data_IF_255720437022
#
_entry.id   IF_255720437022
#
_cell.length_a   1.000
_cell.length_b   1.000
_cell.length_c   1.000
_cell.angle_alpha   90.00
_cell.angle_beta   90.00
_cell.angle_gamma   90.00
#
_symmetry.space_group_name_H-M   'P 1'
#
loop_
_entity.id
_entity.type
_entity.pdbx_description
1 polymer ?
#
# COMPACT_ATOMS: atom_id res chain seq x y z
N UNK A 1 -14.50 23.73 21.11
CA UNK A 1 -13.55 22.67 21.63
C UNK A 1 -14.28 21.11 20.71
N UNK A 2 -13.78 21.55 19.45
CA UNK A 2 -14.41 21.17 18.11
C UNK A 2 -14.20 19.36 17.70
N UNK A 3 -15.06 18.76 18.32
CA UNK A 3 -14.82 17.09 17.62
C UNK A 3 -16.18 17.42 16.89
N UNK A 4 -15.92 17.38 15.92
CA UNK A 4 -16.91 17.04 14.61
C UNK A 4 -16.44 18.03 13.01
N UNK A 5 -15.14 17.67 12.67
CA UNK A 5 -15.38 17.41 10.81
C UNK A 5 -14.42 16.31 10.25
N UNK A 6 -14.67 15.27 10.64
CA UNK A 6 -15.04 14.81 9.63
C UNK A 6 -15.93 13.81 9.39
N UNK A 7 -16.99 14.76 8.38
CA UNK A 7 -17.71 14.52 7.49
C UNK A 7 -17.08 13.42 6.58
N UNK A 8 -17.74 12.38 6.76
CA UNK A 8 -17.77 11.56 5.66
C UNK A 8 -17.72 11.87 4.21
N UNK A 9 -17.44 12.88 3.67
CA UNK A 9 -17.68 13.22 2.35
C UNK A 9 -17.15 12.11 1.46
N UNK A 10 -18.61 11.73 0.77
CA UNK A 10 -18.66 10.70 -0.68
C UNK A 10 -17.66 11.39 -1.41
N UNK A 11 -16.50 11.78 -1.49
CA UNK A 11 -15.49 11.95 -2.35
C UNK A 11 -15.25 11.18 -3.17
N UNK A 12 -16.05 11.10 -4.10
CA UNK A 12 -15.95 10.95 -5.76
C UNK A 12 -14.79 11.56 -6.52
N UNK A 13 -13.83 10.77 -6.23
CA UNK A 13 -12.50 11.74 -7.60
C UNK A 13 -13.00 11.44 -8.71
N UNK A 14 -13.12 12.17 -9.10
CA UNK A 14 -13.50 12.59 -10.89
C UNK A 14 -12.08 11.85 -11.31
N UNK A 15 -11.58 10.66 -12.23
CA UNK A 15 -10.52 10.45 -12.81
C UNK A 15 -10.43 10.83 -13.90
N UNK A 16 -8.98 11.25 -14.31
CA UNK A 16 -8.80 12.09 -15.88
C UNK A 16 -9.78 11.13 -16.79
N UNK A 17 -10.47 11.46 -17.50
CA UNK A 17 -11.48 11.31 -18.80
C UNK A 17 -12.81 10.35 -18.34
N UNK A 18 -13.14 11.06 -17.19
CA UNK A 18 -14.57 10.78 -16.62
C UNK A 18 -15.31 12.05 -17.33
N UNK A 19 -16.08 11.57 -18.00
CA UNK A 19 -17.15 12.55 -18.25
C UNK A 19 -18.81 11.80 -18.11
N UNK A 20 -19.83 12.89 -17.72
CA UNK A 20 -20.83 12.50 -16.77
C UNK A 20 -22.02 11.88 -18.07
N UNK A 21 -21.23 11.20 -19.05
CA UNK A 21 -22.22 10.57 -19.70
C UNK A 21 -21.71 8.96 -20.18
N UNK A 22 -22.74 8.39 -20.18
CA UNK A 22 -22.32 6.53 -20.60
C UNK A 22 -22.93 6.80 -21.63
N UNK A 23 -22.12 6.98 -22.78
CA UNK A 23 -22.20 6.52 -24.04
C UNK A 23 -20.70 5.80 -24.09
N UNK A 24 -20.38 4.51 -24.61
CA UNK A 24 -19.22 3.89 -25.53
C UNK A 24 -18.29 4.70 -25.60
N UNK A 25 -17.21 4.47 -24.72
CA UNK A 25 -16.21 5.20 -24.98
C UNK A 25 -15.23 4.04 -25.79
N UNK A 26 -14.99 4.23 -27.19
CA UNK A 26 -13.98 3.64 -28.11
C UNK A 26 -12.27 3.93 -27.83
N UNK A 27 -11.64 2.96 -27.44
CA UNK A 27 -10.35 2.93 -27.23
C UNK A 27 -9.55 3.86 -28.32
N UNK A 28 -9.77 5.29 -27.66
CA UNK A 28 -9.14 6.31 -28.82
C UNK A 28 -7.40 6.10 -27.96
N UNK A 29 -6.70 6.83 -28.96
CA UNK A 29 -4.98 6.22 -28.71
C UNK A 29 -4.72 7.08 -27.06
N UNK A 30 -3.66 6.25 -26.39
CA UNK A 30 -3.37 7.09 -25.48
C UNK A 30 -2.30 8.94 -25.72
N UNK A 31 -3.53 9.63 -25.55
CA UNK A 31 -3.02 11.30 -25.18
C UNK A 31 -1.73 11.34 -24.41
N UNK A 32 -0.77 12.00 -25.15
CA UNK A 32 0.02 12.34 -24.13
C UNK A 32 0.14 13.25 -22.81
N UNK A 33 -1.26 13.41 -23.17
CA UNK A 33 -1.50 14.01 -20.93
C UNK A 33 -1.51 12.90 -19.73
N UNK A 34 -1.25 11.41 -20.43
CA UNK A 34 -1.29 10.73 -19.62
C UNK A 34 -0.39 10.49 -18.93
N UNK A 35 0.85 10.87 -19.28
CA UNK A 35 2.41 11.33 -18.60
C UNK A 35 2.27 11.92 -17.23
N UNK A 36 1.30 13.10 -17.42
CA UNK A 36 1.20 14.31 -16.48
C UNK A 36 0.39 13.48 -15.36
N UNK A 37 -0.39 12.29 -15.04
CA UNK A 37 -0.60 11.59 -14.33
C UNK A 37 -0.79 10.37 -13.78
N UNK A 38 0.10 9.75 -14.47
CA UNK A 38 0.60 7.87 -14.37
C UNK A 38 2.34 8.13 -13.95
N UNK A 39 2.60 6.91 -13.35
CA UNK A 39 4.28 6.51 -13.61
C UNK A 39 4.01 5.56 -13.12
N UNK A 40 5.16 4.61 -14.29
CA UNK A 40 5.55 3.41 -13.96
C UNK A 40 5.92 3.03 -12.56
N UNK A 41 5.49 1.42 -12.12
CA UNK A 41 5.90 0.78 -10.94
C UNK A 41 6.23 -0.53 -11.32
N UNK A 42 7.60 -0.91 -10.90
CA UNK A 42 7.55 -2.48 -11.56
C UNK A 42 7.76 -3.21 -10.05
N UNK A 43 7.62 -2.59 -8.69
CA UNK A 43 7.43 -3.29 -7.59
C UNK A 43 6.37 -2.56 -6.70
N UNK A 44 5.93 -3.30 -5.80
CA UNK A 44 5.83 -3.41 -4.56
C UNK A 44 6.11 -3.17 -3.47
N UNK A 45 6.11 -2.63 -2.33
CA UNK A 45 6.76 -2.80 -1.12
C UNK A 45 6.07 -2.70 0.42
N UNK A 46 5.71 -3.41 0.81
CA UNK A 46 5.83 -3.53 2.31
C UNK A 46 6.41 -3.14 3.24
N UNK A 47 6.44 -1.99 3.81
CA UNK A 47 7.35 -1.47 5.09
C UNK A 47 6.97 -1.54 6.18
N UNK A 48 8.09 -2.27 7.45
CA UNK A 48 7.34 -2.75 8.92
C UNK A 48 8.62 -2.08 9.09
N UNK A 49 8.73 -1.82 10.68
CA UNK A 49 9.67 -1.91 11.83
C UNK A 49 10.40 -2.60 11.93
N UNK A 50 11.29 -2.62 12.40
CA UNK A 50 12.43 -3.64 12.63
C UNK A 50 11.84 -4.92 13.36
N UNK A 51 11.02 -4.41 14.35
CA UNK A 51 10.76 -5.67 15.26
C UNK A 51 9.87 -6.47 14.65
N UNK A 52 8.59 -5.51 13.58
CA UNK A 52 7.70 -6.73 12.47
C UNK A 52 8.87 -7.52 11.35
N UNK A 53 9.38 -6.66 10.98
CA UNK A 53 10.43 -7.31 10.26
C UNK A 53 11.21 -8.59 10.74
N UNK A 54 11.84 -8.16 11.85
CA UNK A 54 11.96 -9.33 12.55
C UNK A 54 11.63 -10.74 13.17
N UNK A 55 10.30 -10.23 13.42
CA UNK A 55 9.55 -11.54 13.51
C UNK A 55 8.99 -12.37 11.97
N UNK A 56 8.85 -11.76 10.73
CA UNK A 56 9.29 -11.86 9.83
C UNK A 56 9.50 -12.59 8.74
N UNK A 57 11.07 -12.60 9.49
CA UNK A 57 12.02 -13.05 8.79
C UNK A 57 12.18 -14.21 10.08
N UNK A 58 11.93 -14.61 11.17
CA UNK A 58 11.70 -15.36 12.02
C UNK A 58 10.67 -16.70 11.79
N UNK A 59 9.39 -16.15 11.39
CA UNK A 59 8.12 -17.06 10.88
C UNK A 59 8.66 -17.12 9.56
N UNK A 60 9.67 -17.11 8.80
CA UNK A 60 9.14 -17.16 7.40
C UNK A 60 8.43 -16.82 6.19
N UNK A 61 7.73 -15.84 6.82
CA UNK A 61 5.97 -15.79 6.23
C UNK A 61 5.83 -14.12 6.70
N UNK A 62 5.00 -13.32 5.68
CA UNK A 62 4.90 -12.02 5.85
C UNK A 62 3.22 -12.24 6.30
N UNK A 63 3.24 -11.33 7.97
CA UNK A 63 2.01 -11.94 8.59
C UNK A 63 0.90 -11.15 7.93
N UNK A 64 -0.37 -11.20 7.91
CA UNK A 64 -1.19 -10.16 7.54
C UNK A 64 -2.11 -9.53 8.96
N UNK A 65 -2.27 -8.04 8.71
CA UNK A 65 -3.01 -7.79 10.05
C UNK A 65 -4.85 -7.46 9.59
N UNK A 66 -5.67 -7.15 10.62
CA UNK A 66 -6.49 -6.79 10.43
C UNK A 66 -6.22 -5.38 9.93
N UNK A 67 -8.20 -4.76 9.15
CA UNK A 67 -7.89 -3.45 8.91
C UNK A 67 -8.21 -2.51 9.47
N UNK A 68 -7.47 -1.87 10.13
CA UNK A 68 -7.49 -1.07 11.22
C UNK A 68 -7.34 0.72 10.80
N UNK A 69 -7.02 0.71 10.17
CA UNK A 69 -6.72 2.03 9.49
C UNK A 69 -8.45 2.81 8.61
N UNK A 70 -8.83 4.06 9.07
CA UNK A 70 -9.57 4.44 8.43
C UNK A 70 -10.41 4.06 7.20
N UNK A 71 -10.87 3.38 6.86
CA UNK A 71 -11.30 2.71 5.44
C UNK A 71 -12.86 1.99 5.41
N UNK A 72 -13.69 1.84 4.47
CA UNK A 72 -14.96 1.18 4.25
C UNK A 72 -14.55 0.09 4.77
N UNK A 73 -13.35 -0.93 4.72
CA UNK A 73 -13.46 -2.14 5.66
C UNK A 73 -13.36 -2.19 6.85
N UNK A 74 -12.95 -1.34 7.49
CA UNK A 74 -13.01 -1.73 8.60
C UNK A 74 -14.12 -2.26 9.59
N UNK A 75 -13.18 -3.32 10.59
CA UNK A 75 -14.34 -4.01 11.25
C UNK A 75 -16.06 -3.47 11.76
N UNK A 76 -15.39 -2.09 12.56
CA UNK A 76 -15.96 -1.42 13.18
C UNK A 76 -17.70 -0.71 12.17
N UNK A 77 -16.70 -1.27 10.91
CA UNK A 77 -17.84 -0.26 9.90
C UNK A 77 -19.08 -1.11 9.13
N UNK A 78 -18.44 -2.46 9.16
CA UNK A 78 -19.17 -3.69 8.63
C UNK A 78 -20.27 -4.17 9.31
N UNK A 79 -21.59 -4.47 8.32
CA UNK A 79 -22.50 -5.85 9.53
C UNK A 79 -21.60 -6.98 9.92
N UNK A 80 -22.57 -7.58 10.80
CA UNK A 80 -21.85 -8.55 11.48
C UNK A 80 -21.53 -9.95 10.88
N UNK A 81 -22.81 -10.20 10.06
CA UNK A 81 -22.82 -10.85 9.11
C UNK A 81 -21.77 -10.57 7.24
N UNK A 82 -21.00 -9.70 7.70
CA UNK A 82 -20.42 -8.91 6.04
C UNK A 82 -19.32 -10.01 6.23
N UNK A 83 -18.64 -10.57 5.29
CA UNK A 83 -17.69 -11.68 5.12
C UNK A 83 -16.46 -10.79 5.07
N UNK A 84 -16.35 -9.60 4.66
CA UNK A 84 -15.12 -8.62 4.73
C UNK A 84 -14.88 -8.22 6.41
N UNK A 85 -15.38 -8.60 6.96
CA UNK A 85 -15.50 -8.15 8.47
C UNK A 85 -14.16 -8.63 9.41
N UNK A 86 -13.46 -9.67 8.90
CA UNK A 86 -12.68 -10.61 9.20
C UNK A 86 -11.60 -10.42 8.53
N UNK A 87 -11.91 -9.73 7.81
CA UNK A 87 -10.59 -10.05 6.43
C UNK A 87 -9.08 -9.16 7.48
N UNK A 88 -8.09 -10.46 6.91
CA UNK A 88 -6.61 -9.80 7.18
C UNK A 88 -5.81 -9.52 5.98
N UNK A 89 -5.05 -8.01 5.84
CA UNK A 89 -4.70 -8.32 4.62
C UNK A 89 -3.28 -7.63 5.21
N UNK A 90 -1.92 -7.69 4.05
CA UNK A 90 -0.81 -7.68 4.03
C UNK A 90 -1.33 -6.05 3.04
N UNK A 91 -0.98 -5.04 3.82
CA UNK A 91 -0.47 -3.63 3.12
C UNK A 91 0.35 -3.62 2.37
N UNK A 92 0.78 -3.12 0.71
CA UNK A 92 1.71 -2.97 -0.12
C UNK A 92 1.61 -1.53 -0.44
N UNK A 93 2.22 -1.03 -0.82
CA UNK A 93 2.06 0.44 -1.99
C UNK A 93 3.27 0.17 -3.22
N UNK A 94 3.07 0.97 -3.94
CA UNK A 94 3.94 0.74 -5.42
C UNK A 94 5.15 1.52 -4.75
N UNK A 95 6.08 1.02 -5.68
CA UNK A 95 7.54 1.85 -5.80
C UNK A 95 7.71 2.25 -7.54
N UNK A 96 7.38 2.96 -7.44
CA UNK A 96 7.85 4.19 -8.68
C UNK A 96 8.89 3.70 -9.13
N UNK A 97 9.52 3.65 -10.60
CA UNK A 97 10.84 4.31 -11.29
C UNK A 97 11.22 5.18 -11.32
N UNK A 98 12.16 5.21 -11.08
CA UNK A 98 13.08 6.79 -10.57
C UNK A 98 12.51 7.28 -9.29
N UNK A 99 12.01 6.62 -8.49
CA UNK A 99 11.65 7.19 -7.29
C UNK A 99 12.73 7.58 -6.01
N UNK A 100 13.31 8.41 -5.66
CA UNK A 100 13.96 9.12 -4.87
C UNK A 100 14.04 8.00 -3.06
N UNK A 101 14.68 6.78 -3.70
CA UNK A 101 14.87 6.08 -2.28
C UNK A 101 15.24 6.55 -1.07
N UNK A 102 15.28 7.92 -0.97
CA UNK A 102 15.58 8.35 0.86
C UNK A 102 14.27 9.43 0.59
N UNK A 103 13.31 9.03 0.26
CA UNK A 103 12.03 9.69 0.50
C UNK A 103 11.44 8.45 1.53
N UNK A 104 11.04 9.50 2.69
CA UNK A 104 11.17 8.96 4.10
C UNK A 104 9.60 7.95 3.95
N UNK A 105 9.77 6.91 4.66
CA UNK A 105 8.65 6.03 4.56
C UNK A 105 7.80 6.02 6.23
N UNK A 106 7.24 6.83 6.46
CA UNK A 106 5.96 6.63 7.64
C UNK A 106 5.90 5.03 8.19
N UNK A 107 6.23 4.36 7.17
CA UNK A 107 5.76 2.98 7.46
C UNK A 107 6.67 2.23 8.57
N UNK A 108 7.39 2.48 8.61
CA UNK A 108 8.86 1.85 8.80
C UNK A 108 10.36 1.85 8.33
N UNK A 109 11.12 1.05 8.80
CA UNK A 109 12.31 1.19 8.06
C UNK A 109 13.00 0.04 7.07
N UNK A 110 12.54 -1.45 7.24
CA UNK A 110 12.51 -2.45 6.26
C UNK A 110 11.13 -2.58 5.93
N UNK A 111 11.70 -2.61 4.22
CA UNK A 111 10.96 -3.07 3.30
C UNK A 111 11.61 -3.91 2.55
N UNK A 112 9.66 -4.75 2.50
CA UNK A 112 10.06 -6.49 1.79
C UNK A 112 9.61 -5.87 -0.02
N UNK A 113 10.37 -5.94 -0.37
CA UNK A 113 9.69 -5.46 -1.97
C UNK A 113 9.82 -6.57 -2.78
N UNK A 114 8.37 -6.49 -3.46
CA UNK A 114 8.02 -7.72 -4.27
C UNK A 114 7.95 -7.45 -6.01
N UNK A 115 7.93 -8.19 -7.16
CA UNK A 115 7.95 -7.73 -8.13
C UNK A 115 6.47 -7.49 -8.34
N UNK A 116 5.58 -6.63 -8.84
CA UNK A 116 4.13 -6.09 -9.38
C UNK A 116 3.58 -7.71 -10.25
N UNK A 117 4.60 -7.95 -11.37
CA UNK A 117 3.95 -8.66 -12.31
C UNK A 117 3.89 -10.15 -11.35
N UNK A 118 4.55 -11.13 -10.70
CA UNK A 118 4.62 -11.60 -10.07
C UNK A 118 3.95 -12.06 -8.60
N UNK A 119 3.32 -10.71 -8.18
CA UNK A 119 2.37 -10.79 -7.34
C UNK A 119 1.23 -10.47 -8.03
N UNK A 120 0.79 -9.42 -8.97
CA UNK A 120 -0.81 -9.20 -9.30
C UNK A 120 -1.22 -10.28 -9.93
N UNK A 121 -0.62 -10.67 -10.84
CA UNK A 121 -0.78 -11.94 -11.89
C UNK A 121 -1.51 -13.74 -10.80
N UNK A 122 -1.29 -13.30 -9.63
CA UNK A 122 -1.68 -14.25 -9.01
C UNK A 122 -3.33 -14.36 -8.20
N UNK A 123 -3.85 -13.14 -8.27
CA UNK A 123 -5.37 -13.01 -7.82
C UNK A 123 -6.15 -13.17 -9.22
N UNK A 124 -7.29 -13.26 -8.37
CA UNK A 124 -8.06 -13.75 -9.37
C UNK A 124 -9.28 -12.41 -9.36
N UNK A 125 -9.43 -11.56 -8.12
CA UNK A 125 -10.33 -10.77 -8.04
C UNK A 125 -9.74 -9.41 -7.67
N UNK A 126 -10.01 -8.56 -8.14
CA UNK A 126 -9.53 -6.96 -7.32
C UNK A 126 -10.82 -6.11 -7.27
N UNK A 127 -10.84 -5.16 -6.18
CA UNK A 127 -12.08 -4.17 -5.25
C UNK A 127 -11.64 -3.00 -5.17
N UNK A 128 -12.23 -2.35 -5.48
CA UNK A 128 -12.27 -1.01 -5.13
C UNK A 128 -12.42 -0.36 -4.21
N UNK A 129 -11.93 -0.05 -2.84
CA UNK A 129 -11.83 -0.31 -1.65
C UNK A 129 -12.79 1.26 -1.25
N UNK A 130 -11.92 2.03 -1.30
CA UNK A 130 -11.85 3.70 -0.66
C UNK A 130 -10.83 4.35 -1.14
N UNK A 131 -10.91 5.52 -1.41
CA UNK A 131 -10.33 6.52 -1.47
C UNK A 131 -9.89 7.69 0.16
N UNK A 132 -8.11 7.05 0.80
CA UNK A 132 -8.16 7.46 1.79
C UNK A 132 -7.90 9.49 1.20
N UNK A 133 -8.15 10.57 1.73
CA UNK A 133 -6.87 12.05 1.75
C UNK A 133 -7.33 12.91 2.59
N UNK A 134 -5.78 12.99 2.81
CA UNK A 134 -5.32 14.15 4.11
C UNK A 134 -4.82 15.69 3.08
N UNK A 135 -4.64 16.16 4.46
CA UNK A 135 -3.96 17.97 3.21
C UNK A 135 -2.72 17.87 3.21
N UNK A 136 -2.15 16.02 3.44
CA UNK A 136 -0.63 16.19 2.95
C UNK A 136 -0.26 14.64 1.78
N UNK A 137 -1.48 14.53 1.88
CA UNK A 137 -1.25 12.47 1.04
C UNK A 137 -2.81 12.21 0.88
N UNK A 138 -2.66 11.42 -0.54
CA UNK A 138 -3.99 10.74 -1.12
C UNK A 138 -3.57 9.40 -1.22
N UNK A 139 -3.87 8.54 -1.02
CA UNK A 139 -4.18 7.03 -1.25
C UNK A 139 -5.45 6.69 -2.08
N UNK A 140 -5.29 6.06 -3.07
CA UNK A 140 -6.35 5.05 -3.80
C UNK A 140 -6.33 3.53 -3.16
N UNK A 141 -6.92 2.80 -2.31
CA UNK A 141 -6.56 1.17 -2.06
C UNK A 141 -7.55 0.35 -2.85
N UNK A 142 -6.74 -0.97 -3.19
CA UNK A 142 -7.36 -1.68 -3.79
C UNK A 142 -7.17 -2.83 -3.18
N UNK A 143 -8.43 -4.03 -2.95
CA UNK A 143 -8.18 -5.15 -2.48
C UNK A 143 -7.79 -6.39 -3.22
N UNK A 144 -6.83 -6.61 -3.18
CA UNK A 144 -6.71 -8.01 -4.16
C UNK A 144 -6.50 -9.41 -3.73
N UNK A 145 -7.66 -10.04 -4.03
CA UNK A 145 -7.86 -11.41 -3.28
C UNK A 145 -8.48 -12.51 -4.76
N UNK A 146 -8.32 -14.25 -3.90
CA UNK A 146 -9.04 -15.13 -4.53
C UNK A 146 -10.53 -15.11 -4.12
N UNK A 147 -10.86 -14.63 -2.93
CA UNK A 147 -12.59 -14.61 -2.68
C UNK A 147 -13.23 -13.77 -3.65
N UNK A 148 -14.02 -14.62 -3.57
CA UNK A 148 -15.21 -13.36 -4.79
C UNK A 148 -16.10 -12.43 -3.67
N UNK A 149 -15.91 -11.19 -3.40
CA UNK A 149 -16.40 -10.34 -2.91
C UNK A 149 -17.51 -9.29 -3.72
N UNK A 150 -17.45 -9.78 -4.74
CA UNK A 150 -18.63 -9.17 -6.14
C UNK A 150 -19.80 -8.19 -5.48
N UNK A 151 -20.48 -9.21 -4.79
CA UNK A 151 -21.92 -8.90 -4.14
C UNK A 151 -21.76 -7.55 -3.13
N UNK A 152 -20.58 -7.55 -2.44
CA UNK A 152 -20.43 -6.39 -1.40
C UNK A 152 -18.97 -5.34 -1.94
N UNK A 153 -18.92 -5.42 -3.10
CA UNK A 153 -17.59 -4.82 -2.90
C UNK A 153 -17.64 -4.14 -4.59
N UNK A 154 -17.20 -3.34 -4.80
CA UNK A 154 -17.59 -2.67 -6.75
C UNK A 154 -15.94 -3.19 -7.04
N UNK A 155 -16.35 -4.30 -8.27
CA UNK A 155 -14.83 -4.93 -8.92
C UNK A 155 -13.74 -3.85 -9.49
N UNK A 156 -13.29 -3.82 -9.72
CA UNK A 156 -11.69 -3.46 -10.09
C UNK A 156 -11.04 -4.22 -11.31
N UNK A 157 -11.10 -3.18 -12.63
CA UNK A 157 -10.15 -3.78 -13.46
C UNK A 157 -9.19 -2.85 -14.12
N UNK A 158 -8.10 -3.50 -13.67
CA UNK A 158 -7.13 -2.86 -13.91
C UNK A 158 -6.38 -2.22 -15.82
N UNK A 159 -7.28 -2.97 -16.31
CA UNK A 159 -7.10 -2.96 -18.06
C UNK A 159 -8.16 -1.20 -18.52
N UNK A 160 -9.04 -1.41 -17.85
CA UNK A 160 -10.61 0.04 -17.92
C UNK A 160 -9.46 1.03 -17.74
N UNK A 161 -9.30 1.96 -18.70
CA UNK A 161 -8.67 3.61 -18.67
C UNK A 161 -9.20 4.01 -17.51
N UNK A 162 -8.53 5.13 -17.12
CA UNK A 162 -8.23 6.07 -15.99
C UNK A 162 -8.62 5.54 -14.47
N UNK A 163 -8.50 4.32 -13.98
CA UNK A 163 -8.13 3.79 -13.03
C UNK A 163 -7.00 4.71 -12.08
N UNK A 164 -7.00 4.14 -10.57
CA UNK A 164 -5.93 4.56 -9.63
C UNK A 164 -4.69 3.31 -9.91
N UNK A 165 -4.84 2.46 -10.79
CA UNK A 165 -3.73 1.89 -11.27
C UNK A 165 -4.15 0.87 -12.62
N UNK A 166 -3.14 1.32 -13.57
CA UNK A 166 -3.68 0.19 -14.45
C UNK A 166 -2.03 -0.60 -15.45
N UNK A 167 -2.86 -1.66 -15.65
CA UNK A 167 -2.09 -2.50 -16.82
C UNK A 167 -2.22 -2.44 -18.07
N UNK A 168 -0.70 -2.32 -18.55
CA UNK A 168 -0.72 -1.69 -20.17
C UNK A 168 0.65 -2.50 -20.67
N UNK A 169 0.72 -3.15 -21.88
CA UNK A 169 1.78 -4.04 -22.48
C UNK A 169 2.51 -3.15 -21.90
N UNK A 170 3.13 -2.43 -21.70
CA UNK A 170 4.54 -2.19 -21.29
C UNK A 170 4.79 -2.29 -19.59
N UNK A 171 3.71 -2.57 -18.90
CA UNK A 171 3.87 -3.12 -17.11
C UNK A 171 2.62 -2.54 -16.35
N UNK A 172 3.10 -1.80 -15.67
CA UNK A 172 2.04 -1.34 -14.35
C UNK A 172 2.47 0.26 -14.29
N UNK A 173 1.07 0.95 -14.21
CA UNK A 173 1.19 2.26 -14.05
C UNK A 173 -0.12 2.49 -12.93
N UNK A 174 0.65 3.58 -12.07
CA UNK A 174 -0.19 4.45 -11.02
C UNK A 174 -0.74 5.71 -10.81
N UNK A 175 -1.32 6.42 -10.61
CA UNK A 175 -2.23 7.74 -10.65
C UNK A 175 -0.95 8.09 -9.39
N UNK A 176 -0.76 8.93 -9.90
CA UNK A 176 0.16 10.13 -8.97
C UNK A 176 -0.09 11.40 -8.88
N UNK A 177 -1.22 11.89 -9.56
CA UNK A 177 -2.06 13.18 -9.36
C UNK A 177 -3.80 12.72 -9.47
N UNK A 178 -4.18 13.40 -9.04
CA UNK A 178 -5.82 12.78 -8.75
C UNK A 178 -6.53 14.40 -8.54
N UNK A 179 -7.68 14.50 -8.90
CA UNK A 179 -8.56 15.86 -9.10
C UNK A 179 -9.43 15.49 -7.82
N UNK A 180 -9.19 16.91 -7.39
CA UNK A 180 -10.30 16.50 -5.86
C UNK A 180 -11.71 17.22 -6.18
N UNK A 181 -12.71 16.52 -5.72
CA UNK A 181 -14.27 17.51 -5.64
C UNK A 181 -14.57 18.80 -5.78
N UNK A 182 -14.74 19.79 -6.84
CA UNK A 182 -14.17 20.88 -7.56
C UNK A 182 -13.04 20.87 -8.75
N UNK A 183 -12.63 20.11 -9.37
CA UNK A 183 -11.76 19.72 -10.43
C UNK A 183 -10.10 20.39 -10.24
N UNK A 184 -10.25 20.58 -8.77
CA UNK A 184 -8.74 21.32 -7.97
C UNK A 184 -7.63 20.21 -7.97
N UNK A 185 -6.52 20.37 -8.69
CA UNK A 185 -5.74 18.95 -8.80
C UNK A 185 -5.39 19.28 -7.46
N UNK A 186 -4.81 17.70 -6.41
CA UNK A 186 -4.41 17.60 -5.32
C UNK A 186 -3.12 18.16 -5.69
N UNK A 187 -2.78 19.64 -5.03
CA UNK A 187 -1.30 19.74 -4.45
C UNK A 187 -0.39 18.93 -4.09
N UNK A 188 -0.83 17.65 -3.68
CA UNK A 188 -0.08 16.57 -3.02
C UNK A 188 0.30 15.24 -3.95
N UNK A 189 1.32 14.54 -3.56
CA UNK A 189 0.97 13.35 -4.08
C UNK A 189 0.06 12.04 -3.93
N UNK A 190 -1.06 11.59 -4.97
CA UNK A 190 -1.12 10.59 -4.92
C UNK A 190 -0.30 9.27 -4.67
N UNK A 191 -1.00 8.04 -4.33
CA UNK A 191 -0.37 6.59 -4.27
C UNK A 191 -1.62 5.67 -4.11
N UNK A 192 -1.19 4.33 -4.90
CA UNK A 192 -1.66 3.09 -4.84
C UNK A 192 -1.34 2.40 -3.59
N UNK A 193 -2.06 2.40 -3.28
CA UNK A 193 -2.40 0.89 -2.04
C UNK A 193 -2.38 -0.23 -2.24
N UNK A 194 -2.06 -1.24 -2.07
CA UNK A 194 -2.49 -2.94 -2.08
C UNK A 194 -3.04 -4.02 -0.67
N UNK A 195 -4.22 -4.07 -0.90
CA UNK A 195 -4.52 -4.50 0.40
C UNK A 195 -4.45 -5.99 -0.25
N UNK A 196 -3.61 -6.73 0.07
CA UNK A 196 -4.08 -8.51 -0.22
C UNK A 196 -4.57 -8.87 0.17
N UNK A 197 -5.40 -10.36 0.18
CA UNK A 197 -5.72 -11.02 1.48
C UNK A 197 -5.09 -12.12 1.00
N UNK A 198 -4.02 -12.88 1.81
CA UNK A 198 -3.71 -13.69 1.55
C UNK A 198 -3.89 -15.26 2.10
N UNK A 199 -3.51 -16.13 1.43
CA UNK A 199 -3.70 -17.70 2.04
C UNK A 199 -2.19 -18.37 3.26
N UNK A 200 -1.93 -18.71 3.66
CA UNK A 200 -0.27 -19.54 4.27
C UNK A 200 0.46 -19.97 2.99
N UNK A 201 0.08 -20.26 2.09
CA UNK A 201 0.92 -20.73 0.89
C UNK A 201 1.54 -19.40 0.35
N UNK A 202 0.55 -18.29 0.46
CA UNK A 202 1.10 -17.13 -0.08
C UNK A 202 2.12 -16.30 0.58
N UNK A 203 1.58 -15.98 2.13
CA UNK A 203 2.43 -15.46 3.00
C UNK A 203 4.06 -16.07 3.13
N UNK A 204 3.85 -17.37 3.03
CA UNK A 204 5.47 -18.15 2.64
C UNK A 204 5.79 -17.67 1.03
N UNK A 205 5.17 -18.15 0.26
CA UNK A 205 5.58 -17.70 -1.21
C UNK A 205 6.09 -16.21 -1.48
N UNK A 206 5.24 -15.18 -0.70
CA UNK A 206 6.18 -13.91 -1.05
C UNK A 206 7.01 -13.76 -0.32
N UNK A 207 7.37 -14.01 1.15
CA UNK A 207 8.27 -13.72 1.72
C UNK A 207 9.26 -14.41 1.34
N UNK A 208 9.62 -15.40 0.39
CA UNK A 208 10.10 -16.07 -0.33
C UNK A 208 11.24 -15.33 -1.47
N UNK A 209 10.18 -14.27 -2.12
CA UNK A 209 9.74 -14.20 -3.56
C UNK A 209 10.76 -12.94 -2.94
N UNK A 210 10.79 -11.62 -1.63
CA UNK A 210 10.79 -10.26 -1.91
C UNK A 210 12.41 -10.31 -1.72
N UNK A 211 12.59 -8.55 -1.81
CA UNK A 211 13.85 -8.48 -1.73
C UNK A 211 13.51 -7.37 -0.82
N UNK A 212 14.63 -7.59 0.24
CA UNK A 212 14.63 -6.70 1.50
C UNK A 212 15.32 -5.41 1.08
N UNK A 213 14.94 -4.40 1.59
CA UNK A 213 15.70 -2.84 1.31
C UNK A 213 15.64 -2.17 2.58
N UNK A 214 16.10 -0.96 2.82
CA UNK A 214 16.16 -0.30 3.77
C UNK A 214 15.69 1.00 3.55
N UNK A 215 14.92 2.18 4.21
CA UNK A 215 14.39 3.26 3.55
C UNK A 215 14.47 4.20 5.48
N UNK A 216 14.67 5.35 5.14
CA UNK A 216 14.44 6.31 6.07
C UNK A 216 13.48 6.39 6.84
N UNK A 217 13.29 6.69 8.00
CA UNK A 217 12.04 6.78 8.65
C UNK A 217 12.32 7.74 9.66
N UNK A 218 11.18 8.74 9.04
CA UNK A 218 10.92 9.99 10.18
C UNK A 218 10.12 10.18 11.19
N UNK A 219 10.79 10.16 12.81
CA UNK A 219 9.34 10.22 13.60
C UNK A 219 8.55 11.22 13.28
N UNK A 220 7.28 10.81 13.31
CA UNK A 220 5.81 11.39 12.94
C UNK A 220 5.74 12.45 14.61
N UNK A 221 6.51 13.77 14.25
CA UNK A 221 6.67 14.58 14.85
C UNK A 221 5.47 15.64 15.18
N UNK A 222 4.24 15.04 14.23
CA UNK A 222 2.75 16.46 13.72
C UNK A 222 1.54 15.46 13.95
N UNK A 223 0.80 15.69 14.75
CA UNK A 223 -0.86 14.94 15.09
C UNK A 223 -1.58 14.74 13.56
N UNK A 224 -1.01 15.55 12.65
CA UNK A 224 -2.03 15.84 11.65
C UNK A 224 -2.48 14.45 10.98
N UNK A 225 -1.66 13.27 10.37
CA UNK A 225 -2.32 12.18 9.94
C UNK A 225 -3.02 11.10 10.93
N UNK A 226 -3.90 9.98 10.99
CA UNK A 226 -4.64 9.16 11.67
C UNK A 226 -3.41 8.12 12.12
N UNK A 227 -2.62 8.22 11.27
CA UNK A 227 -1.50 6.99 10.93
C UNK A 227 -0.29 7.84 12.51
N UNK A 228 -0.55 9.02 12.69
CA UNK A 228 0.79 9.22 13.44
C UNK A 228 0.13 9.26 14.93
N UNK A 229 -1.08 9.66 14.39
CA UNK A 229 -1.69 10.04 16.24
C UNK A 229 -2.22 7.96 16.64
N UNK A 230 -1.99 7.29 15.59
CA UNK A 230 -1.56 5.53 16.14
C UNK A 230 -0.69 5.28 16.61
N UNK A 231 0.35 5.67 15.67
CA UNK A 231 1.92 4.94 16.06
C UNK A 231 2.29 5.92 17.26
N UNK A 232 1.91 7.35 17.69
CA UNK A 232 2.26 7.65 19.07
C UNK A 232 1.50 7.45 19.92
N UNK A 233 -0.13 6.69 20.04
CA UNK A 233 -0.56 6.10 21.12
C UNK A 233 -0.25 5.37 21.32
N UNK A 234 0.56 4.66 20.43
CA UNK A 234 0.66 2.61 20.67
C UNK A 234 2.16 2.93 21.43
N UNK A 235 3.26 3.99 21.21
CA UNK A 235 4.58 3.99 21.95
C UNK A 235 5.23 3.19 20.87
N UNK A 236 4.64 3.01 19.31
CA UNK A 236 5.04 2.42 18.01
C UNK A 236 5.65 2.70 17.46
N UNK A 237 6.15 3.83 17.56
CA UNK A 237 7.03 4.73 16.28
C UNK A 237 8.62 4.34 17.09
N UNK A 238 9.40 4.14 16.45
CA UNK A 238 10.89 4.29 17.38
C UNK A 238 11.37 5.49 16.36
N UNK A 239 12.08 6.45 17.24
CA UNK A 239 12.74 7.74 16.71
C UNK A 239 13.12 7.27 15.25
N UNK A 240 13.51 8.52 14.61
CA UNK A 240 13.42 8.71 13.27
C UNK A 240 14.99 7.83 13.48
N UNK A 241 15.26 7.35 12.40
CA UNK A 241 16.03 6.85 11.95
C UNK A 241 16.24 6.20 10.37
N UNK A 242 17.76 6.92 10.35
CA UNK A 242 18.39 6.43 9.08
C UNK A 242 18.92 5.40 8.18
N UNK A 243 18.51 4.93 6.84
CA UNK A 243 18.51 4.10 5.82
C UNK A 243 19.79 3.07 6.35
N UNK A 244 20.58 3.70 6.33
CA UNK A 244 22.29 2.97 6.91
C UNK A 244 21.96 2.46 8.49
N UNK A 245 22.01 3.28 9.53
CA UNK A 245 21.49 2.72 10.88
C UNK A 245 20.72 1.68 10.35
N UNK A 246 19.51 1.86 10.22
CA UNK A 246 18.21 0.92 10.58
C UNK A 246 18.57 -0.32 9.22
N UNK A 247 19.53 -0.46 8.37
CA UNK A 247 20.26 -2.06 8.32
C UNK A 247 20.99 -2.76 9.21
N UNK A 248 22.30 -1.32 9.53
CA UNK A 248 23.09 -2.03 10.71
C UNK A 248 22.46 -2.72 12.09
N UNK A 249 21.33 -1.52 12.42
CA UNK A 249 20.80 -2.16 13.55
C UNK A 249 19.91 -3.50 12.71
N UNK A 250 19.10 -3.69 11.99
CA UNK A 250 18.16 -4.90 11.55
C UNK A 250 19.20 -6.36 11.30
N UNK A 251 20.47 -5.84 11.07
CA UNK A 251 21.46 -7.03 10.80
C UNK A 251 22.18 -7.22 11.71
N UNK A 252 22.59 -7.09 12.91
CA UNK A 252 22.84 -7.33 14.07
C UNK A 252 21.66 -7.98 14.93
N UNK A 253 20.71 -7.53 14.71
CA UNK A 253 19.34 -8.57 15.64
C UNK A 253 19.50 -9.49 14.75
N UNK A 254 19.20 -9.37 13.60
CA UNK A 254 18.82 -10.73 12.69
C UNK A 254 20.51 -11.67 12.76
N UNK A 255 21.58 -11.77 13.03
CA UNK A 255 22.69 -12.41 12.99
C UNK A 255 22.07 -12.64 15.21
N UNK A 256 22.14 -11.91 15.50
CA UNK A 256 21.57 -12.54 17.24
C UNK A 256 20.31 -13.69 17.15
N UNK A 257 19.53 -13.07 16.26
CA UNK A 257 18.57 -14.45 16.31
C UNK A 257 18.84 -15.92 15.82
N UNK A 258 19.74 -15.92 14.40
CA UNK A 258 20.54 -16.77 14.51
C UNK A 258 21.05 -17.58 15.16
N UNK A 259 22.17 -17.00 16.23
CA UNK A 259 23.21 -17.44 17.40
C UNK A 259 22.27 -18.00 18.37
N UNK A 260 21.20 -17.67 18.36
CA UNK A 260 20.24 -18.03 19.70
C UNK A 260 19.44 -19.16 19.08
N UNK A 261 19.89 -19.95 17.74
CA UNK A 261 19.12 -21.35 17.81
C UNK A 261 18.12 -20.89 16.48
N UNK A 262 17.72 -19.71 15.70
CA UNK A 262 16.51 -19.74 15.00
C UNK A 262 17.39 -19.61 13.47
N UNK A 263 16.43 -20.07 12.84
CA UNK A 263 16.53 -20.87 11.57
C UNK A 263 16.36 -19.63 10.66
N UNK A 264 17.01 -19.10 10.20
CA UNK A 264 16.27 -17.75 9.44
C UNK A 264 16.98 -18.31 7.89
N UNK A 265 16.42 -18.07 6.65
CA UNK A 265 16.84 -18.34 5.61
C UNK A 265 17.89 -16.90 5.35
N UNK A 266 18.71 -17.99 3.94
CA UNK A 266 19.13 -16.36 3.11
C UNK A 266 18.05 -15.47 2.44
N UNK A 267 18.37 -14.13 2.62
CA UNK A 267 17.43 -13.43 2.24
C UNK A 267 18.21 -12.45 1.31
N UNK A 268 17.30 -11.78 -0.09
CA UNK A 268 17.81 -11.11 -1.10
C UNK A 268 18.04 -10.09 -0.31
N UNK A 269 19.02 -9.49 -0.41
CA UNK A 269 19.06 -7.53 0.87
C UNK A 269 19.60 -7.03 -0.79
N UNK A 270 19.02 -5.48 -0.57
CA UNK A 270 19.27 -4.58 -1.19
C UNK A 270 19.70 -3.88 -0.32
N UNK A 271 21.44 -3.69 -0.35
CA UNK A 271 22.17 -2.50 0.60
C UNK A 271 22.40 -1.29 0.32
N UNK A 272 22.34 -0.35 1.45
CA UNK A 272 22.36 0.95 1.12
C UNK A 272 23.47 1.96 1.31
#
# INVERSE_FOLDING_TARGET
MDEDLFTQINLQLWLPGQTDNERTIVPTKPDSDSAKYYCEFTHITRTLHISDALNVCKNQKLEPRFIYSPSSLKRSTLPKNNPCRNLRVLWFRTMRVGHNVNTPSRYGNVQFAVNANTLLEHWKYYYFVDIRSTPKYSASRILVTNNDYSRYLRQYDPYQYDGPWKKTDSGYMELIKCLRYNERENSHKHTVEFMIEPEESDMKRLFKECTLSFTNHHSIKSPGSDYAIRCLRAGACPSSMGRKKACGTFMTKLKQLRNNGNHIPFLKIDFP
#
